data_IF_004778136494
#
_entry.id   IF_004778136494
#
_cell.length_a   1.000
_cell.length_b   1.000
_cell.length_c   1.000
_cell.angle_alpha   90.00
_cell.angle_beta   90.00
_cell.angle_gamma   90.00
#
_symmetry.space_group_name_H-M   'P 1'
#
loop_
_entity.id
_entity.type
_entity.pdbx_description
1 polymer ?
#
# COMPACT_ATOMS: atom_id res chain seq x y z
N UNK A 1 7.98 19.59 -10.78
CA UNK A 1 9.22 20.18 -9.84
C UNK A 1 8.70 19.17 -8.99
N UNK A 2 10.29 18.37 -8.42
CA UNK A 2 10.46 17.37 -7.14
C UNK A 2 10.07 18.22 -6.39
N UNK A 3 8.67 18.33 -5.73
CA UNK A 3 8.22 18.50 -3.88
C UNK A 3 8.59 17.21 -3.65
N UNK A 4 9.43 17.19 -2.98
CA UNK A 4 10.19 15.75 -1.88
C UNK A 4 9.19 16.41 -1.07
N UNK A 5 8.11 15.71 -0.65
CA UNK A 5 7.01 15.99 0.40
C UNK A 5 8.31 15.24 1.93
N UNK A 6 7.99 16.03 2.99
CA UNK A 6 8.27 15.54 4.36
C UNK A 6 8.31 14.62 4.46
N UNK A 7 9.01 13.27 4.95
CA UNK A 7 8.56 12.24 5.86
C UNK A 7 7.11 12.40 6.16
N UNK A 8 6.85 13.34 7.11
CA UNK A 8 6.29 12.93 8.08
C UNK A 8 4.44 13.19 7.40
N UNK A 9 4.77 13.93 6.19
CA UNK A 9 3.45 13.87 5.20
C UNK A 9 3.28 13.06 4.42
N UNK A 10 4.46 12.18 4.07
CA UNK A 10 4.33 11.21 3.36
C UNK A 10 3.64 9.77 3.68
N UNK A 11 4.32 9.95 5.47
CA UNK A 11 3.68 8.77 6.24
C UNK A 11 2.11 9.14 6.94
N UNK A 12 1.63 10.16 6.84
CA UNK A 12 0.41 11.04 7.00
C UNK A 12 -0.61 10.14 5.91
N UNK A 13 -0.01 10.34 4.84
CA UNK A 13 -0.68 10.39 3.32
C UNK A 13 -1.68 8.51 3.82
N UNK A 14 -0.15 8.17 3.37
CA UNK A 14 0.18 5.89 3.09
C UNK A 14 -1.17 6.14 4.80
N UNK A 15 -1.16 6.41 5.65
CA UNK A 15 -1.99 5.81 6.97
C UNK A 15 -3.61 6.59 6.25
N UNK A 16 -3.78 7.67 5.46
CA UNK A 16 -5.14 8.03 5.13
C UNK A 16 -5.11 7.15 4.01
N UNK A 17 -4.62 6.29 3.25
CA UNK A 17 -4.86 5.64 2.10
C UNK A 17 -5.42 4.34 2.94
N UNK A 18 -4.41 3.70 3.72
CA UNK A 18 -4.99 2.48 4.59
C UNK A 18 -6.29 2.76 5.29
N UNK A 19 -6.66 3.34 5.81
CA UNK A 19 -8.36 3.92 6.54
C UNK A 19 -9.15 3.84 5.03
N UNK A 20 -8.70 4.53 3.85
CA UNK A 20 -10.03 4.52 3.32
C UNK A 20 -10.14 3.16 2.58
N UNK A 21 -8.91 2.83 2.53
CA UNK A 21 -8.87 1.01 1.98
C UNK A 21 -9.63 -0.25 2.82
N UNK A 22 -9.39 -0.21 4.14
CA UNK A 22 -9.91 -0.66 5.10
C UNK A 22 -11.64 -0.36 5.07
N UNK A 23 -12.03 1.03 4.63
CA UNK A 23 -13.51 1.15 4.14
C UNK A 23 -14.34 0.51 3.01
N UNK A 24 -13.33 0.38 2.55
CA UNK A 24 -13.56 -0.05 1.06
C UNK A 24 -13.55 -1.52 1.08
N UNK A 25 -12.82 -2.23 1.42
CA UNK A 25 -12.72 -3.47 1.70
C UNK A 25 -14.14 -4.01 2.62
N UNK A 26 -14.24 -3.13 3.68
CA UNK A 26 -15.43 -3.33 4.43
C UNK A 26 -16.99 -2.72 3.28
N UNK A 27 -16.66 -2.07 2.79
CA UNK A 27 -18.03 -1.86 1.89
C UNK A 27 -18.41 -3.07 1.14
N UNK A 28 -16.90 -4.12 0.46
CA UNK A 28 -17.13 -5.08 -0.27
C UNK A 28 -18.11 -6.25 0.28
N UNK A 29 -18.07 -6.43 1.81
CA UNK A 29 -18.93 -7.22 2.35
C UNK A 29 -20.13 -7.00 2.88
N UNK A 30 -21.04 -5.69 2.82
CA UNK A 30 -22.11 -5.32 2.73
C UNK A 30 -23.17 -5.48 1.59
N UNK A 31 -24.26 -6.06 2.16
CA UNK A 31 -25.41 -6.65 1.28
C UNK A 31 -25.99 -4.65 1.16
N UNK A 32 -26.22 -4.49 0.12
CA UNK A 32 -26.73 -2.85 -0.11
C UNK A 32 -28.33 -3.11 -1.05
N UNK A 33 -29.28 -2.35 -0.88
CA UNK A 33 -30.10 -2.28 -1.74
C UNK A 33 -30.19 -1.80 -2.61
N UNK A 34 -30.56 -1.92 -4.15
CA UNK A 34 -30.04 -1.28 -5.42
C UNK A 34 -31.02 -0.87 -5.90
N UNK A 35 -31.17 0.61 -5.27
CA UNK A 35 -31.42 1.80 -5.77
C UNK A 35 -31.98 1.80 -7.27
N UNK A 36 -30.66 1.67 -8.12
CA UNK A 36 -30.61 2.20 -9.42
C UNK A 36 -30.36 0.71 -10.66
N UNK A 37 -30.73 0.10 -10.64
CA UNK A 37 -30.85 -1.14 -11.47
C UNK A 37 -30.31 -0.86 -12.93
N UNK A 38 -30.26 0.28 -13.63
CA UNK A 38 -30.02 -0.07 -14.95
C UNK A 38 -28.47 1.36 -14.81
N UNK A 39 -28.06 1.68 -13.49
CA UNK A 39 -26.33 2.52 -13.56
C UNK A 39 -25.45 1.94 -13.37
N UNK A 40 -24.85 1.56 -14.54
CA UNK A 40 -23.41 0.55 -14.55
C UNK A 40 -21.94 1.57 -14.37
N UNK A 41 -21.01 0.92 -13.89
CA UNK A 41 -20.11 1.34 -13.67
C UNK A 41 -19.06 0.63 -13.65
N UNK A 42 -17.92 0.62 -14.62
CA UNK A 42 -16.48 -0.47 -14.65
C UNK A 42 -16.14 -0.63 -12.92
N UNK A 43 -15.98 -2.15 -12.16
CA UNK A 43 -15.34 -2.73 -11.38
C UNK A 43 -14.20 -1.65 -10.93
N UNK A 44 -13.53 -1.50 -9.68
CA UNK A 44 -12.15 -1.07 -9.68
C UNK A 44 -11.19 -2.10 -9.07
N UNK A 45 -10.13 -2.12 -9.81
CA UNK A 45 -9.44 -3.47 -9.65
C UNK A 45 -8.79 -3.19 -8.13
N UNK A 46 -8.70 -4.19 -6.82
CA UNK A 46 -7.36 -3.70 -6.43
C UNK A 46 -6.32 -3.52 -6.63
N UNK A 47 -5.59 -4.53 -7.51
CA UNK A 47 -4.06 -3.87 -8.42
C UNK A 47 -4.13 -2.70 -8.54
N UNK A 48 -5.07 -1.93 -9.39
CA UNK A 48 -5.41 -0.43 -10.04
C UNK A 48 -5.12 0.80 -8.78
N UNK A 49 -5.89 0.21 -7.45
CA UNK A 49 -6.33 1.04 -6.71
C UNK A 49 -4.69 1.02 -5.97
N UNK A 50 -3.98 -0.10 -5.24
CA UNK A 50 -2.65 0.07 -4.49
C UNK A 50 -1.53 0.55 -5.68
N UNK A 51 -1.70 0.76 -6.81
CA UNK A 51 -0.53 0.79 -7.64
C UNK A 51 -0.71 2.57 -8.05
N UNK A 52 -2.01 3.28 -7.67
CA UNK A 52 -2.28 4.77 -7.93
C UNK A 52 -2.16 4.90 -6.47
N UNK A 53 -2.53 4.23 -5.41
CA UNK A 53 -2.09 5.14 -3.79
C UNK A 53 -0.79 5.32 -3.45
N UNK A 54 -0.26 3.94 -3.92
CA UNK A 54 1.10 3.64 -3.37
C UNK A 54 2.32 4.03 -4.07
N UNK A 55 1.93 3.91 -5.40
CA UNK A 55 3.37 3.60 -6.14
C UNK A 55 4.44 5.39 -6.62
N UNK A 56 3.29 6.33 -6.49
CA UNK A 56 4.37 7.66 -6.40
C UNK A 56 5.09 7.74 -4.92
N UNK A 57 4.66 6.99 -3.88
CA UNK A 57 4.96 7.24 -2.43
C UNK A 57 6.35 6.53 -2.30
N UNK A 58 6.02 5.52 -2.76
CA UNK A 58 7.20 4.18 -3.05
C UNK A 58 8.09 4.40 -3.80
N UNK A 59 8.14 5.24 -4.86
CA UNK A 59 9.01 5.96 -6.06
C UNK A 59 10.10 6.89 -4.86
N UNK A 60 9.11 7.95 -4.73
CA UNK A 60 9.84 9.49 -4.30
C UNK A 60 10.40 8.81 -2.29
N UNK A 61 9.89 7.78 -2.01
CA UNK A 61 10.05 7.96 -0.67
C UNK A 61 11.19 6.46 -0.39
N UNK A 62 11.91 6.31 -1.46
CA UNK A 62 12.75 4.92 -1.91
C UNK A 62 13.97 4.94 -0.77
N UNK A 63 14.76 6.34 -0.90
CA UNK A 63 15.25 6.47 -0.03
C UNK A 63 15.98 6.64 1.14
N UNK A 64 13.86 7.02 1.68
CA UNK A 64 13.86 7.54 3.38
C UNK A 64 13.18 6.03 4.00
N UNK A 65 13.96 5.60 4.83
CA UNK A 65 13.85 4.53 5.73
C UNK A 65 12.10 4.84 6.67
N UNK A 66 11.76 5.69 7.21
CA UNK A 66 10.60 5.68 7.76
C UNK A 66 9.56 5.24 6.63
N UNK A 67 9.68 6.17 5.64
CA UNK A 67 8.99 6.08 4.75
C UNK A 67 8.29 4.33 4.07
N UNK A 68 9.82 3.91 3.49
CA UNK A 68 9.63 2.86 3.15
C UNK A 68 8.96 1.71 4.26
N UNK A 69 9.84 1.88 5.82
CA UNK A 69 9.24 0.81 6.72
C UNK A 69 7.42 1.42 6.95
N UNK A 70 6.96 2.02 6.77
CA UNK A 70 5.69 2.52 6.61
C UNK A 70 4.78 1.93 5.92
N UNK A 71 5.55 1.93 4.47
CA UNK A 71 4.71 1.30 3.56
C UNK A 71 4.52 -0.28 3.85
N UNK A 72 5.67 -1.12 4.16
CA UNK A 72 5.59 -2.20 4.50
C UNK A 72 4.77 -2.37 5.45
N UNK A 73 4.32 -1.70 6.29
CA UNK A 73 3.66 -2.01 7.76
C UNK A 73 1.93 -1.91 6.93
N UNK A 74 1.91 -0.87 6.03
CA UNK A 74 0.50 -0.28 5.52
C UNK A 74 0.10 -1.58 4.25
N UNK A 75 1.28 -2.17 3.82
CA UNK A 75 0.91 -3.49 3.11
C UNK A 75 0.72 -4.80 3.84
N UNK A 76 1.04 -4.71 4.95
CA UNK A 76 0.69 -5.92 5.99
C UNK A 76 -0.40 -6.05 6.59
N UNK A 77 -1.07 -4.77 6.87
CA UNK A 77 -2.35 -4.55 7.39
C UNK A 77 -3.74 -3.98 6.34
N UNK A 78 -3.00 -3.83 5.22
CA UNK A 78 -4.10 -4.25 4.18
C UNK A 78 -3.84 -5.26 3.96
N UNK A 79 -3.31 -6.70 3.72
CA UNK A 79 -3.49 -7.97 3.40
C UNK A 79 -4.13 -8.35 4.53
N UNK A 80 -4.23 -7.96 5.58
CA UNK A 80 -4.82 -8.78 6.92
C UNK A 80 -6.38 -7.92 6.79
N UNK A 81 -7.17 -7.21 6.02
CA UNK A 81 -7.69 -7.44 5.62
C UNK A 81 -9.26 -8.30 5.43
N UNK A 82 -8.69 -9.14 5.19
CA UNK A 82 -9.88 -10.59 4.81
C UNK A 82 -10.39 -10.32 3.53
N UNK A 83 -9.52 -9.18 2.52
CA UNK A 83 -10.07 -9.37 0.80
C UNK A 83 -8.91 -10.02 -0.08
N UNK A 84 -9.74 -11.15 -0.76
CA UNK A 84 -8.24 -11.74 -1.45
C UNK A 84 -7.54 -10.98 -2.21
N UNK A 85 -8.36 -10.18 -2.95
CA UNK A 85 -7.72 -9.58 -4.43
C UNK A 85 -6.53 -8.12 -3.65
N UNK A 86 -7.04 -7.45 -2.57
CA UNK A 86 -6.35 -6.55 -1.89
C UNK A 86 -5.01 -7.33 -1.18
N UNK A 87 -5.05 -8.32 -0.70
CA UNK A 87 -4.01 -9.25 -0.27
C UNK A 87 -3.22 -9.37 -0.99
N UNK A 88 -3.44 -10.31 -2.08
CA UNK A 88 -2.59 -9.69 -3.11
C UNK A 88 -1.61 -9.28 -3.63
N UNK A 89 -2.57 -8.12 -3.99
CA UNK A 89 -1.95 -6.66 -4.70
C UNK A 89 -1.07 -6.33 -3.63
N UNK A 90 -1.34 -6.53 -2.43
CA UNK A 90 -0.81 -5.80 -1.25
C UNK A 90 0.64 -6.65 -0.75
N UNK A 91 0.88 -7.93 -0.91
CA UNK A 91 2.25 -8.62 -1.40
C UNK A 91 2.73 -7.96 -2.64
N UNK A 92 2.14 -8.04 -3.80
CA UNK A 92 3.07 -7.36 -4.76
C UNK A 92 3.62 -6.40 -4.64
N UNK A 93 3.07 -5.31 -4.43
CA UNK A 93 3.77 -3.46 -4.03
C UNK A 93 4.07 -3.47 -2.87
N UNK A 94 4.08 -4.58 -1.89
CA UNK A 94 4.89 -4.99 -0.73
C UNK A 94 6.50 -5.06 -1.92
N UNK A 95 6.48 -5.78 -2.19
CA UNK A 95 7.73 -6.08 -2.82
C UNK A 95 8.43 -5.59 -3.77
N UNK A 96 7.73 -4.59 -5.20
CA UNK A 96 8.02 -3.58 -5.53
C UNK A 96 8.78 -2.55 -4.94
N UNK A 97 7.97 -1.98 -3.55
CA UNK A 97 8.28 -1.13 -2.88
C UNK A 97 9.73 -1.33 -2.12
N UNK A 98 10.10 -2.66 -1.49
CA UNK A 98 11.14 -2.91 -1.18
C UNK A 98 12.24 -3.10 -2.35
N UNK A 99 12.11 -3.92 -3.42
CA UNK A 99 13.15 -3.11 -4.49
C UNK A 99 13.06 -2.32 -4.86
N UNK A 100 12.57 -1.35 -4.78
CA UNK A 100 12.87 0.13 -4.78
C UNK A 100 13.65 0.71 -3.85
N UNK A 101 13.60 0.10 -2.54
CA UNK A 101 14.62 0.66 -1.38
C UNK A 101 15.60 0.06 -1.23
N UNK A 102 15.71 -0.79 -1.48
CA UNK A 102 17.05 -1.73 -0.99
C UNK A 102 18.05 -0.67 -2.30
N UNK A 103 17.39 -0.19 -3.17
CA UNK A 103 18.54 0.32 -4.48
C UNK A 103 19.17 1.64 -4.04
N UNK A 104 17.98 2.52 -3.02
CA UNK A 104 18.44 3.55 -2.67
C UNK A 104 18.80 3.63 -1.09
N UNK A 105 18.29 2.74 -0.05
CA UNK A 105 18.61 2.82 1.24
C UNK A 105 20.71 3.45 1.44
N UNK A 106 20.88 3.70 1.77
CA UNK A 106 22.26 3.69 2.12
C UNK A 106 23.17 3.23 2.96
N UNK A 107 22.24 2.84 4.36
CA UNK A 107 22.73 1.36 5.03
C UNK A 107 22.64 0.35 5.14
N UNK A 108 23.39 -1.20 5.39
CA UNK A 108 22.66 -2.19 5.71
C UNK A 108 21.94 -2.41 6.63
N UNK A 109 22.20 -1.42 7.61
CA UNK A 109 21.15 -1.35 8.63
C UNK A 109 19.49 -2.00 8.30
N UNK A 110 19.75 -0.11 7.60
CA UNK A 110 18.19 0.18 7.21
C UNK A 110 17.63 -1.03 6.16
N UNK A 111 18.21 -1.35 5.42
CA UNK A 111 18.06 -2.83 4.20
C UNK A 111 17.84 -3.86 5.16
N UNK A 112 18.70 -4.20 5.79
CA UNK A 112 18.17 -5.41 6.84
C UNK A 112 16.73 -4.63 7.66
N UNK A 113 16.83 -3.86 8.00
CA UNK A 113 15.23 -3.59 8.74
C UNK A 113 14.11 -3.62 7.92
N UNK A 114 14.05 -2.72 6.82
CA UNK A 114 13.06 -3.25 6.08
C UNK A 114 12.76 -4.22 5.44
N UNK A 115 13.66 -5.15 5.17
CA UNK A 115 13.13 -6.91 4.34
C UNK A 115 13.09 -7.53 5.89
N UNK A 116 13.18 -7.50 7.24
CA UNK A 116 12.59 -8.03 8.08
C UNK A 116 11.04 -7.57 8.05
N UNK A 117 10.92 -6.38 8.21
CA UNK A 117 9.77 -5.82 8.10
C UNK A 117 8.31 -6.26 7.05
N UNK A 118 9.28 -6.34 5.63
CA UNK A 118 8.60 -6.76 4.35
C UNK A 118 8.16 -8.46 4.46
N UNK A 119 9.20 -9.37 4.93
CA UNK A 119 8.85 -10.80 5.09
C UNK A 119 7.93 -10.89 6.23
N UNK A 120 7.21 -10.01 6.69
CA UNK A 120 5.88 -10.44 7.29
C UNK A 120 4.66 -10.25 7.00
N UNK A 121 4.75 -9.80 5.38
CA UNK A 121 3.90 -10.06 4.26
C UNK A 121 3.61 -10.92 3.37
N UNK A 122 4.11 -12.00 3.73
CA UNK A 122 4.27 -13.58 3.05
C UNK A 122 3.15 -13.88 1.85
N UNK A 123 4.01 -13.87 1.02
CA UNK A 123 3.34 -14.82 -0.17
C UNK A 123 2.91 -16.30 0.44
N UNK A 124 1.66 -16.16 0.27
CA UNK A 124 1.20 -17.43 0.48
C UNK A 124 1.38 -18.97 -0.26
#
# INVERSE_FOLDING_TARGET
>A
SPAVNDPGTAIAVIGAQVRLLTKWADSAREEREILYARLEAPELRPEDLLEDAFSPTSRDGAAMFEVGNRLQKAFLAIRSLGHRELAEAAVLHSGLALEQALAKLPTEYHRRRMQETANLVPLD
#
